data_IF_490601868760
#
_entry.id   IF_490601868760
#
_cell.length_a   1.000
_cell.length_b   1.000
_cell.length_c   1.000
_cell.angle_alpha   90.00
_cell.angle_beta   90.00
_cell.angle_gamma   90.00
#
_symmetry.space_group_name_H-M   'P 1'
#
loop_
_entity.id
_entity.type
_entity.pdbx_description
1 polymer ?
#
# COMPACT_ATOMS: atom_id res chain seq x y z
N UNK A 1 -20.29 -14.30 -0.78
CA UNK A 1 -21.41 -13.21 -0.26
C UNK A 1 -21.57 -12.76 -1.25
N UNK A 2 -23.47 -12.00 -2.15
CA UNK A 2 -23.62 -11.04 -3.04
C UNK A 2 -23.33 -9.91 -2.38
N UNK A 3 -22.26 -9.17 -2.86
CA UNK A 3 -21.79 -7.68 -2.30
C UNK A 3 -22.50 -6.80 -3.13
N UNK A 4 -21.66 -7.29 -4.28
CA UNK A 4 -21.47 -6.23 -5.64
C UNK A 4 -22.81 -5.35 -5.53
N UNK A 5 -22.53 -4.28 -5.64
CA UNK A 5 -23.63 -3.21 -5.63
C UNK A 5 -24.58 -2.60 -4.81
N UNK A 6 -24.31 -3.40 -3.61
CA UNK A 6 -24.75 -3.21 -2.36
C UNK A 6 -24.34 -1.95 -1.28
N UNK A 7 -25.66 -1.28 -0.23
CA UNK A 7 -25.62 0.14 0.23
C UNK A 7 -23.80 -0.59 1.12
N UNK A 8 -23.96 -1.90 1.38
CA UNK A 8 -22.95 -2.46 2.92
C UNK A 8 -21.91 -2.53 1.72
N UNK A 9 -21.51 -3.18 0.56
CA UNK A 9 -20.45 -3.22 0.02
C UNK A 9 -19.49 -1.61 -0.05
N UNK A 10 -20.38 -0.49 -0.24
CA UNK A 10 -19.58 0.67 0.06
C UNK A 10 -19.45 1.45 1.19
N UNK A 11 -20.26 0.57 2.52
CA UNK A 11 -20.15 1.08 3.95
C UNK A 11 -18.52 -0.11 3.84
N UNK A 12 -18.02 -1.14 3.50
CA UNK A 12 -16.83 -1.35 3.66
C UNK A 12 -15.55 -1.15 3.32
N UNK A 13 -16.31 -0.53 1.95
CA UNK A 13 -14.91 0.43 0.95
C UNK A 13 -14.74 1.45 1.92
N UNK A 14 -15.45 1.65 2.55
CA UNK A 14 -15.30 3.38 3.74
C UNK A 14 -15.00 2.90 4.97
N UNK A 15 -15.31 2.07 5.77
CA UNK A 15 -14.44 1.53 6.39
C UNK A 15 -12.90 0.54 6.53
N UNK A 16 -12.85 -0.07 5.22
CA UNK A 16 -12.29 -0.27 5.03
C UNK A 16 -10.41 0.97 5.18
N UNK A 17 -10.93 2.22 4.30
CA UNK A 17 -10.39 3.14 4.03
C UNK A 17 -10.09 3.66 5.22
N UNK A 18 -11.59 4.08 5.88
CA UNK A 18 -11.44 4.84 7.42
C UNK A 18 -9.94 4.22 8.51
N UNK A 19 -9.91 2.81 8.52
CA UNK A 19 -9.42 2.38 9.28
C UNK A 19 -7.70 1.93 9.10
N UNK A 20 -7.28 1.65 7.47
CA UNK A 20 -5.75 2.09 6.59
C UNK A 20 -5.87 3.64 7.17
N UNK A 21 -6.31 4.46 7.11
CA UNK A 21 -5.95 6.23 7.44
C UNK A 21 -5.51 6.23 9.06
N UNK A 22 -6.38 5.85 9.60
CA UNK A 22 -6.15 5.72 10.91
C UNK A 22 -5.14 5.15 11.69
N UNK A 23 -4.78 3.59 10.66
CA UNK A 23 -3.37 2.88 11.28
C UNK A 23 -2.10 3.73 10.75
N UNK A 24 -1.85 4.35 9.19
CA UNK A 24 -1.13 5.37 9.14
C UNK A 24 -0.70 6.60 9.65
N UNK A 25 -1.87 7.48 10.25
CA UNK A 25 -1.85 8.36 11.20
C UNK A 25 -1.73 8.09 12.65
N UNK A 26 -1.89 7.10 13.18
CA UNK A 26 -1.37 6.85 14.45
C UNK A 26 0.44 6.07 14.55
N UNK A 27 0.73 5.51 13.85
CA UNK A 27 2.68 5.86 13.53
C UNK A 27 2.64 7.07 13.26
N UNK A 28 2.37 8.33 13.03
CA UNK A 28 2.73 9.69 12.77
C UNK A 28 3.21 10.15 14.42
N UNK A 29 1.82 9.89 14.85
CA UNK A 29 1.26 10.58 15.91
C UNK A 29 2.20 9.80 17.06
N UNK A 30 2.30 8.66 17.03
CA UNK A 30 3.46 8.05 17.83
C UNK A 30 4.89 8.21 17.86
N UNK A 31 5.03 8.35 16.60
CA UNK A 31 6.41 8.95 16.28
C UNK A 31 6.63 10.47 16.96
N UNK A 32 6.05 11.62 16.75
CA UNK A 32 6.12 12.64 17.35
C UNK A 32 5.60 12.48 18.97
N UNK A 33 4.39 11.79 19.51
CA UNK A 33 4.93 11.88 20.85
C UNK A 33 5.93 11.11 21.82
N UNK A 34 6.93 10.09 21.18
CA UNK A 34 7.84 9.86 21.40
C UNK A 34 8.82 10.90 21.24
N UNK A 35 9.26 11.70 20.38
CA UNK A 35 10.02 12.93 20.01
C UNK A 35 9.79 14.19 21.19
N UNK A 36 8.77 13.92 22.02
CA UNK A 36 8.00 15.33 22.62
C UNK A 36 8.02 14.62 23.95
N UNK A 37 8.91 13.26 24.53
CA UNK A 37 9.48 12.58 25.65
C UNK A 37 7.97 12.06 26.02
N UNK A 38 6.58 12.03 25.41
CA UNK A 38 5.12 11.55 25.82
C UNK A 38 5.78 10.23 25.12
N UNK A 39 6.43 8.88 25.73
CA UNK A 39 6.95 7.15 25.69
C UNK A 39 5.40 6.31 25.61
N UNK A 40 4.70 6.54 26.56
CA UNK A 40 3.61 5.86 27.02
C UNK A 40 2.27 6.47 26.04
N UNK A 41 2.12 7.44 25.84
CA UNK A 41 1.46 8.26 24.44
C UNK A 41 1.41 7.22 22.98
N UNK A 42 3.29 7.80 22.92
CA UNK A 42 3.39 6.95 21.70
C UNK A 42 3.00 5.52 21.58
N UNK A 43 3.44 5.09 22.72
CA UNK A 43 3.29 3.46 22.68
C UNK A 43 1.89 3.02 22.38
N UNK A 44 0.67 3.72 23.42
CA UNK A 44 -0.74 3.72 22.77
C UNK A 44 -1.31 3.61 21.05
N UNK A 45 -0.32 4.96 20.54
CA UNK A 45 -0.56 4.71 19.29
C UNK A 45 -0.25 4.08 18.65
N UNK A 46 1.11 3.66 18.75
CA UNK A 46 1.68 2.18 18.28
C UNK A 46 0.64 0.77 18.58
N UNK A 47 0.22 0.76 19.46
CA UNK A 47 -0.53 -0.69 19.76
C UNK A 47 -1.82 -0.05 18.64
N UNK A 48 -2.17 0.93 18.95
CA UNK A 48 -3.94 1.19 18.21
C UNK A 48 -3.97 1.27 16.96
N UNK A 49 -2.23 1.70 16.20
CA UNK A 49 -2.07 1.13 14.79
C UNK A 49 -2.26 0.00 14.25
N UNK A 50 -1.63 -1.07 15.32
CA UNK A 50 -1.76 -2.48 15.09
C UNK A 50 -3.26 -2.86 14.86
N UNK A 51 -4.04 -2.75 15.71
CA UNK A 51 -5.81 -2.79 16.05
C UNK A 51 -6.11 -2.61 14.44
N UNK A 52 -6.01 -1.20 14.67
CA UNK A 52 -6.88 -0.42 13.09
C UNK A 52 -6.44 -1.51 11.76
N UNK A 53 -5.40 -1.98 11.74
CA UNK A 53 -4.75 -2.72 10.44
C UNK A 53 -5.49 -4.01 10.42
N UNK A 54 -5.23 -5.09 11.49
CA UNK A 54 -6.42 -5.95 11.74
C UNK A 54 -7.71 -5.64 11.95
N UNK A 55 -8.65 -4.73 11.72
CA UNK A 55 -9.83 -3.73 11.68
C UNK A 55 -9.66 -3.78 9.89
N UNK A 56 -8.90 -2.84 9.08
CA UNK A 56 -8.93 -2.82 8.00
C UNK A 56 -8.85 -4.43 6.96
N UNK A 57 -8.00 -5.22 7.62
CA UNK A 57 -7.82 -6.78 6.66
C UNK A 57 -9.17 -7.27 7.06
N UNK A 58 -9.96 -7.18 8.25
CA UNK A 58 -10.82 -8.11 8.04
C UNK A 58 -12.24 -7.31 6.76
N UNK A 59 -12.21 -6.03 6.52
CA UNK A 59 -13.38 -5.55 5.85
C UNK A 59 -12.58 -5.23 4.33
N UNK A 60 -11.33 -6.14 4.35
CA UNK A 60 -10.73 -6.26 2.65
C UNK A 60 -11.19 -7.64 2.74
N UNK A 61 -11.11 -8.48 3.59
CA UNK A 61 -11.20 -10.12 3.26
C UNK A 61 -12.85 -10.53 3.05
N UNK A 62 -13.61 -9.32 3.17
CA UNK A 62 -15.20 -9.49 2.82
C UNK A 62 -15.32 -8.92 1.46
N UNK A 63 -14.53 -7.52 1.08
CA UNK A 63 -14.29 -7.51 -0.22
C UNK A 63 -13.83 -8.00 -1.01
N UNK A 64 -13.14 -8.68 -0.82
CA UNK A 64 -12.63 -10.23 -1.77
C UNK A 64 -12.88 -11.10 -1.79
N UNK A 65 -13.68 -11.67 -1.16
CA UNK A 65 -14.10 -12.53 -0.74
C UNK A 65 -12.58 -13.79 0.07
N UNK A 66 -12.19 -13.38 0.63
CA UNK A 66 -10.58 -13.87 1.47
C UNK A 66 -9.67 -13.06 1.13
N UNK A 67 -8.18 -13.29 1.31
CA UNK A 67 -7.16 -12.86 0.46
C UNK A 67 -6.97 -13.48 -0.65
N UNK A 68 -6.85 -12.57 -1.58
CA UNK A 68 -6.08 -12.99 -3.01
C UNK A 68 -4.74 -14.22 -2.61
N UNK A 69 -4.73 -14.89 -3.93
CA UNK A 69 -3.27 -15.65 -3.57
C UNK A 69 -1.78 -14.59 -3.94
N UNK A 70 -0.69 -14.37 -4.35
CA UNK A 70 0.37 -13.86 -4.53
C UNK A 70 0.05 -13.16 -5.93
N UNK A 71 -0.10 -13.88 -6.64
CA UNK A 71 0.10 -13.21 -8.19
C UNK A 71 -0.99 -12.33 -8.37
N UNK A 72 -2.50 -12.56 -7.87
CA UNK A 72 -3.40 -11.67 -7.75
C UNK A 72 -2.99 -10.38 -6.89
N UNK A 73 -2.70 -10.46 -5.91
CA UNK A 73 -1.92 -9.19 -4.99
C UNK A 73 -0.80 -8.17 -6.14
N UNK A 74 -0.06 -9.05 -6.49
CA UNK A 74 1.15 -8.60 -7.71
C UNK A 74 0.07 -7.89 -8.61
N UNK A 75 -0.28 -8.24 -9.17
CA UNK A 75 -1.37 -7.51 -10.63
C UNK A 75 -2.18 -6.54 -10.12
N UNK A 76 -3.37 -6.80 -9.00
CA UNK A 76 -3.94 -5.57 -8.24
C UNK A 76 -2.58 -4.50 -7.90
N UNK A 77 -1.44 -4.59 -7.74
CA UNK A 77 -0.99 -3.72 -6.84
C UNK A 77 -0.49 -3.00 -8.28
N UNK A 78 0.19 -3.89 -9.18
CA UNK A 78 0.69 -3.20 -10.27
C UNK A 78 -0.07 -2.24 -10.81
N UNK A 79 -1.49 -2.75 -11.41
CA UNK A 79 -2.73 -1.84 -11.66
C UNK A 79 -2.87 -0.63 -10.82
N UNK A 80 -2.90 -0.35 -9.15
CA UNK A 80 -3.09 0.60 -8.53
C UNK A 80 -2.06 1.24 -8.96
N UNK A 81 -0.39 1.12 -8.43
CA UNK A 81 0.42 2.16 -8.99
C UNK A 81 0.47 2.50 -10.51
N UNK A 82 -0.18 2.22 -11.59
CA UNK A 82 -0.59 2.52 -12.74
C UNK A 82 -1.04 3.93 -12.98
N UNK A 83 -2.56 3.29 -12.39
CA UNK A 83 -3.27 4.17 -12.04
C UNK A 83 -2.82 5.62 -11.66
N UNK A 84 -2.22 5.30 -10.47
CA UNK A 84 -1.86 6.53 -9.56
C UNK A 84 -0.61 7.13 -10.44
N UNK A 85 -0.10 6.87 -11.25
CA UNK A 85 0.93 8.03 -11.79
C UNK A 85 0.73 8.22 -13.03
N UNK A 86 -0.36 7.84 -13.91
CA UNK A 86 -1.04 7.59 -15.26
C UNK A 86 -1.97 8.55 -14.92
N UNK A 87 -2.60 8.55 -13.92
CA UNK A 87 -4.16 8.89 -14.06
C UNK A 87 -4.08 10.21 -12.89
N UNK A 88 -3.82 9.47 -11.91
CA UNK A 88 -4.33 10.14 -9.84
C UNK A 88 -3.14 11.11 -9.73
N UNK A 89 -1.81 11.10 -9.54
CA UNK A 89 -0.90 12.34 -9.20
C UNK A 89 -0.87 13.06 -10.55
N UNK A 90 -0.69 12.96 -11.68
CA UNK A 90 -0.95 13.42 -13.30
C UNK A 90 -1.88 14.21 -13.13
N UNK A 91 -3.34 14.01 -13.04
CA UNK A 91 -4.24 14.95 -12.64
C UNK A 91 -4.06 15.89 -11.56
N UNK A 92 -3.66 15.93 -10.32
CA UNK A 92 -3.46 16.26 -9.20
C UNK A 92 -2.00 17.56 -9.22
N UNK A 93 -1.17 17.22 -9.68
CA UNK A 93 -0.40 18.30 -10.05
C UNK A 93 -0.60 19.17 -11.20
N UNK A 94 -1.60 18.80 -12.39
CA UNK A 94 -2.55 19.72 -12.67
C UNK A 94 -3.31 20.84 -12.46
N UNK A 95 -4.16 20.40 -11.55
CA UNK A 95 -4.81 21.13 -10.59
C UNK A 95 -4.35 21.77 -9.55
N UNK A 96 -2.97 21.36 -9.21
CA UNK A 96 -1.78 22.51 -8.02
C UNK A 96 -1.16 23.61 -8.88
N UNK A 97 -1.17 23.32 -9.98
CA UNK A 97 0.00 23.95 -10.99
C UNK A 97 -1.16 25.57 -11.56
N UNK A 98 -2.85 24.93 -11.75
CA UNK A 98 -3.97 25.96 -12.17
C UNK A 98 -4.32 26.63 -10.76
N UNK A 99 -4.12 25.89 -9.89
CA UNK A 99 -3.93 26.73 -8.32
C UNK A 99 -2.98 27.58 -8.39
N UNK A 100 -2.19 27.30 -8.66
CA UNK A 100 -0.51 28.65 -8.01
C UNK A 100 0.19 27.44 -7.27
N UNK A 101 -0.02 26.44 -6.92
CA UNK A 101 0.87 25.45 -5.78
C UNK A 101 2.02 24.47 -6.46
N UNK A 102 2.96 25.31 -7.09
CA UNK A 102 3.86 24.61 -7.72
C UNK A 102 4.58 23.81 -6.84
N UNK A 103 4.78 24.10 -5.95
CA UNK A 103 5.84 23.21 -4.94
C UNK A 103 5.24 21.91 -4.92
N UNK A 104 3.56 21.78 -4.47
CA UNK A 104 2.41 20.68 -4.12
C UNK A 104 2.42 20.25 -5.29
N UNK A 105 2.49 20.58 -6.65
CA UNK A 105 2.72 19.84 -8.02
C UNK A 105 4.08 19.23 -8.25
N UNK A 106 4.94 19.72 -7.74
CA UNK A 106 6.46 18.97 -7.88
C UNK A 106 6.48 17.75 -7.03
N UNK A 107 5.51 17.91 -5.95
CA UNK A 107 5.35 16.57 -5.13
C UNK A 107 4.44 15.85 -5.59
N UNK A 108 3.45 16.28 -6.19
CA UNK A 108 2.92 15.20 -6.79
C UNK A 108 3.42 14.63 -7.75
N UNK A 109 4.32 14.95 -8.86
CA UNK A 109 5.22 14.72 -10.01
C UNK A 109 6.26 13.57 -9.61
N UNK A 110 6.92 13.95 -8.71
CA UNK A 110 8.27 13.23 -7.77
C UNK A 110 7.61 11.77 -6.98
N UNK A 111 5.97 11.58 -6.68
CA UNK A 111 5.71 10.88 -6.18
C UNK A 111 5.38 9.44 -7.33
N UNK A 112 4.52 10.52 -8.69
CA UNK A 112 4.02 9.60 -9.84
C UNK A 112 5.19 8.76 -10.33
N UNK A 113 6.74 9.78 -10.35
CA UNK A 113 7.89 8.99 -10.52
C UNK A 113 8.10 7.73 -10.54
N UNK A 114 8.08 7.65 -8.49
CA UNK A 114 8.15 6.43 -7.91
C UNK A 114 7.29 5.49 -8.06
N UNK A 115 5.65 5.64 -7.82
CA UNK A 115 4.88 4.74 -8.18
C UNK A 115 4.86 3.87 -9.67
N UNK A 116 5.54 4.75 -10.50
CA UNK A 116 6.07 3.97 -12.07
C UNK A 116 7.08 2.59 -11.26
N UNK A 117 8.18 3.29 -10.85
CA UNK A 117 8.99 2.20 -10.68
C UNK A 117 8.61 1.15 -9.79
N UNK A 118 7.37 1.13 -9.21
CA UNK A 118 7.12 0.47 -8.15
C UNK A 118 6.24 -0.72 -9.09
N UNK A 119 4.98 -0.34 -10.03
CA UNK A 119 4.65 -0.81 -11.26
C UNK A 119 5.39 -1.86 -11.69
N UNK A 120 6.87 -1.14 -12.01
CA UNK A 120 7.34 -2.15 -13.52
C UNK A 120 8.27 -2.87 -12.42
N UNK A 121 8.17 -2.41 -11.31
CA UNK A 121 8.89 -3.69 -9.96
C UNK A 121 7.72 -4.93 -9.68
N UNK A 122 6.63 -4.48 -9.42
CA UNK A 122 5.40 -5.53 -9.21
C UNK A 122 5.35 -6.24 -10.63
N UNK A 123 5.27 -5.77 -12.08
CA UNK A 123 5.15 -6.76 -13.11
C UNK A 123 6.49 -7.62 -13.38
N UNK A 124 7.50 -7.12 -12.77
CA UNK A 124 8.54 -8.04 -13.46
C UNK A 124 8.71 -9.36 -11.83
N UNK A 125 7.99 -8.96 -10.90
CA UNK A 125 8.06 -10.10 -10.08
C UNK A 125 6.80 -11.12 -10.38
N UNK A 126 5.55 -10.24 -11.01
CA UNK A 126 4.44 -10.97 -11.33
C UNK A 126 4.94 -12.21 -12.33
N UNK A 127 5.63 -11.49 -13.36
CA UNK A 127 6.38 -12.99 -14.42
C UNK A 127 7.34 -13.36 -13.69
N UNK A 128 7.88 -13.56 -12.78
CA UNK A 128 8.96 -14.21 -12.14
C UNK A 128 8.04 -15.12 -11.65
N UNK A 129 6.93 -14.82 -11.06
CA UNK A 129 5.63 -16.29 -10.17
C UNK A 129 5.31 -16.43 -11.28
N UNK A 130 4.88 -16.24 -12.32
CA UNK A 130 4.29 -16.87 -13.66
C UNK A 130 5.05 -18.06 -14.23
N UNK A 131 6.27 -17.73 -14.77
CA UNK A 131 7.40 -18.22 -15.03
C UNK A 131 8.00 -19.43 -14.12
N UNK A 132 7.59 -19.03 -12.88
CA UNK A 132 8.42 -20.28 -12.27
C UNK A 132 9.80 -19.77 -11.62
N UNK A 133 10.33 -18.76 -11.76
CA UNK A 133 11.80 -18.05 -11.88
C UNK A 133 12.10 -17.74 -10.56
N UNK A 134 11.30 -17.84 -9.48
CA UNK A 134 11.20 -17.13 -8.23
C UNK A 134 12.38 -18.06 -7.50
N UNK A 135 11.95 -19.12 -7.15
CA UNK A 135 13.25 -20.40 -6.48
C UNK A 135 14.04 -20.86 -7.80
N UNK A 136 13.69 -20.93 -8.99
CA UNK A 136 14.41 -22.02 -9.80
C UNK A 136 14.68 -20.64 -10.93
N UNK A 137 16.25 -20.46 -11.22
CA UNK A 137 16.29 -19.48 -12.39
C UNK A 137 17.60 -20.78 -12.70
N UNK A 138 18.91 -20.18 -13.80
CA UNK A 138 19.60 -20.86 -14.52
C UNK A 138 20.94 -20.74 -14.37
N UNK A 139 21.52 -21.31 -13.83
CA UNK A 139 23.21 -21.30 -13.27
C UNK A 139 23.32 -21.08 -11.63
N UNK A 140 24.63 -21.13 -11.12
CA UNK A 140 24.69 -21.09 -9.82
C UNK A 140 24.07 -19.56 -9.33
N UNK A 141 23.02 -19.68 -7.93
CA UNK A 141 22.70 -19.07 -7.45
C UNK A 141 22.91 -18.59 -5.86
N UNK A 142 23.35 -17.61 -5.18
CA UNK A 142 23.65 -17.40 -3.77
C UNK A 142 22.29 -17.41 -3.02
N UNK A 143 22.10 -17.92 -2.12
CA UNK A 143 21.35 -17.99 -1.09
C UNK A 143 21.73 -17.62 0.01
N UNK A 144 21.20 -16.70 0.93
CA UNK A 144 21.07 -16.53 2.54
C UNK A 144 19.85 -16.49 2.71
N UNK A 145 20.10 -17.69 4.02
CA UNK A 145 18.87 -17.41 5.14
C UNK A 145 18.97 -16.03 5.14
N UNK A 146 17.41 -15.51 5.71
CA UNK A 146 17.24 -13.78 6.05
C UNK A 146 17.51 -13.97 7.89
N UNK A 147 16.90 -15.36 8.29
CA UNK A 147 17.05 -15.61 9.69
C UNK A 147 18.55 -15.95 10.39
N UNK A 148 19.54 -16.83 9.94
CA UNK A 148 20.84 -17.18 10.42
C UNK A 148 21.73 -17.04 9.56
N UNK A 149 21.91 -16.38 8.39
CA UNK A 149 22.55 -15.95 7.69
C UNK A 149 23.25 -17.19 6.53
N UNK A 150 23.16 -17.78 6.94
CA UNK A 150 23.76 -19.27 6.50
C UNK A 150 23.42 -18.95 4.44
#
# INVERSE_FOLDING_TARGET
>A
MKLKGTKTEANLMAAFAGESQACVKYQYYASKAKKDGYVQIGELFEETSRNEKEHAKIWFKLLHDGMPGTAENLLDAANGENFEWTDMYAGFAQTAREEGLDEIAALFEGVAAIERAHEERYRRLLANVQDGLVFSRDGDQIWQCSNCGH
#
